data_IF_265913504941
#
_entry.id   IF_265913504941
#
_cell.length_a   1.000
_cell.length_b   1.000
_cell.length_c   1.000
_cell.angle_alpha   90.00
_cell.angle_beta   90.00
_cell.angle_gamma   90.00
#
_symmetry.space_group_name_H-M   'P 1'
#
loop_
_entity.id
_entity.type
_entity.pdbx_description
1 polymer ?
#
# COMPACT_ATOMS: atom_id res chain seq x y z
N UNK A 1 1.40 25.21 -4.22
CA UNK A 1 2.35 24.95 -3.43
C UNK A 1 2.05 24.40 -2.48
N UNK A 2 0.49 23.64 -2.50
CA UNK A 2 0.04 22.27 -1.69
C UNK A 2 0.75 20.76 -1.93
N UNK A 3 1.28 20.90 -3.32
CA UNK A 3 1.77 19.34 -3.52
C UNK A 3 2.67 18.83 -3.02
N UNK A 4 3.76 19.66 -2.66
CA UNK A 4 5.04 19.35 -1.26
C UNK A 4 4.58 18.70 -0.30
N UNK A 5 4.02 19.41 0.60
CA UNK A 5 2.88 19.67 1.38
C UNK A 5 2.14 17.85 1.47
N UNK A 6 1.32 17.58 0.26
CA UNK A 6 0.94 16.31 0.29
C UNK A 6 1.94 14.97 0.13
N UNK A 7 2.84 15.67 -0.81
CA UNK A 7 3.92 14.53 -1.02
C UNK A 7 4.74 14.19 0.11
N UNK A 8 5.11 15.12 1.06
CA UNK A 8 5.71 15.03 2.38
C UNK A 8 5.06 13.87 3.41
N UNK A 9 3.76 14.32 3.31
CA UNK A 9 2.47 13.53 4.49
C UNK A 9 2.69 12.03 3.27
N UNK A 10 2.61 11.60 2.43
CA UNK A 10 2.48 10.54 1.92
C UNK A 10 4.18 10.11 1.83
N UNK A 11 5.10 10.44 2.02
CA UNK A 11 6.27 10.17 2.48
C UNK A 11 6.63 9.92 3.80
N UNK A 12 5.82 10.58 4.93
CA UNK A 12 5.52 10.24 6.13
C UNK A 12 4.90 9.01 6.34
N UNK A 13 3.85 8.38 6.17
CA UNK A 13 3.11 7.55 5.81
C UNK A 13 3.62 6.22 5.65
N UNK A 14 4.04 6.20 4.25
CA UNK A 14 4.78 5.54 3.80
C UNK A 14 5.43 4.91 5.01
N UNK A 15 7.00 5.52 5.11
CA UNK A 15 8.12 5.63 6.58
C UNK A 15 7.07 4.71 7.70
N UNK A 16 6.55 5.38 7.71
CA UNK A 16 5.47 4.56 9.13
C UNK A 16 5.11 3.20 9.08
N UNK A 17 4.72 3.35 7.81
CA UNK A 17 4.23 2.18 7.94
C UNK A 17 4.88 0.79 7.69
N UNK A 18 5.82 1.13 6.70
CA UNK A 18 7.29 0.31 6.60
C UNK A 18 7.63 -0.26 7.84
N UNK A 19 8.43 0.95 8.88
CA UNK A 19 8.70 0.61 10.14
C UNK A 19 7.86 -0.21 10.68
N UNK A 20 6.78 0.16 10.74
CA UNK A 20 6.08 -0.93 11.54
C UNK A 20 5.90 -2.52 10.91
N UNK A 21 6.04 -2.96 9.76
CA UNK A 21 5.81 -4.33 9.11
C UNK A 21 7.29 -4.45 9.92
N UNK A 22 8.41 -3.58 9.29
CA UNK A 22 9.41 -4.31 9.61
C UNK A 22 10.28 -4.57 11.15
N UNK A 23 9.04 -4.14 12.19
CA UNK A 23 9.30 -4.54 13.64
C UNK A 23 8.53 -5.49 13.97
N UNK A 24 7.43 -6.21 12.86
CA UNK A 24 6.34 -6.76 13.00
C UNK A 24 7.27 -8.31 12.59
N UNK A 25 7.96 -8.23 11.24
CA UNK A 25 8.77 -9.46 10.74
C UNK A 25 10.06 -9.77 11.65
N UNK A 26 10.67 -8.70 12.38
CA UNK A 26 11.78 -8.85 13.20
C UNK A 26 11.17 -9.47 14.76
N UNK A 27 10.31 -9.05 14.99
CA UNK A 27 9.31 -10.44 15.99
C UNK A 27 9.17 -11.94 15.82
N UNK A 28 9.13 -11.96 14.51
CA UNK A 28 8.71 -13.32 13.93
C UNK A 28 9.54 -13.97 13.20
N UNK A 29 11.01 -13.23 13.28
CA UNK A 29 11.61 -14.25 12.71
C UNK A 29 12.57 -14.86 13.70
N UNK A 30 12.78 -15.37 14.98
CA UNK A 30 13.38 -15.95 15.32
C UNK A 30 13.16 -17.62 15.05
N UNK A 31 12.29 -17.85 14.00
CA UNK A 31 11.90 -19.43 13.27
C UNK A 31 11.89 -19.24 11.65
N UNK A 32 12.52 -20.05 11.13
CA UNK A 32 12.95 -20.44 9.82
C UNK A 32 13.73 -19.68 8.97
N UNK A 33 15.15 -20.32 8.95
CA UNK A 33 15.26 -20.57 7.74
C UNK A 33 15.32 -19.90 6.07
N UNK A 34 16.34 -19.21 6.02
CA UNK A 34 16.91 -19.35 4.10
C UNK A 34 16.35 -19.24 3.29
N UNK A 35 16.83 -18.46 2.46
CA UNK A 35 17.20 -17.50 0.90
C UNK A 35 16.09 -16.52 0.30
N UNK A 36 15.13 -16.39 0.96
CA UNK A 36 14.37 -14.97 0.09
C UNK A 36 14.85 -13.97 1.38
N UNK A 37 15.67 -12.62 0.72
CA UNK A 37 15.49 -11.40 1.17
C UNK A 37 13.91 -11.26 1.84
N UNK A 38 14.67 -11.01 3.47
CA UNK A 38 12.98 -10.41 3.53
C UNK A 38 11.82 -9.05 3.11
N UNK A 39 12.88 -8.37 1.75
CA UNK A 39 12.22 -6.94 1.47
C UNK A 39 11.52 -8.21 0.21
N UNK A 40 11.92 -8.66 -0.21
CA UNK A 40 11.51 -9.57 -1.39
C UNK A 40 10.05 -9.61 -1.28
N UNK A 41 9.92 -10.57 0.03
CA UNK A 41 8.49 -11.00 0.67
C UNK A 41 7.51 -9.63 0.47
N UNK A 42 7.73 -9.02 1.38
CA UNK A 42 7.36 -8.04 1.79
C UNK A 42 7.02 -6.79 0.63
N UNK A 43 7.87 -7.11 -1.09
CA UNK A 43 7.22 -6.06 -1.69
C UNK A 43 6.11 -7.18 -2.57
N UNK A 44 6.76 -8.58 -2.60
CA UNK A 44 5.80 -9.61 -3.16
C UNK A 44 4.12 -9.28 -2.67
N UNK A 45 4.15 -9.26 -0.82
CA UNK A 45 2.98 -9.29 -0.45
C UNK A 45 1.64 -7.56 -0.79
N UNK A 46 2.78 -6.60 -0.66
CA UNK A 46 2.58 -5.68 -1.01
C UNK A 46 1.98 -5.29 -2.77
N UNK A 47 2.48 -5.76 -3.29
CA UNK A 47 2.27 -5.96 -5.02
C UNK A 47 0.46 -6.89 -4.88
N UNK A 48 0.84 -7.91 -4.48
CA UNK A 48 -0.47 -9.03 -4.37
C UNK A 48 -1.77 -7.87 -3.94
N UNK A 49 -1.25 -8.04 -2.46
CA UNK A 49 -2.78 -6.77 -1.47
C UNK A 49 -3.12 -5.73 -2.86
N UNK A 50 -2.05 -4.97 -3.27
CA UNK A 50 -2.48 -3.78 -4.35
C UNK A 50 -3.35 -4.20 -5.33
N UNK A 51 -2.72 -5.36 -6.08
CA UNK A 51 -3.46 -5.46 -7.22
C UNK A 51 -4.68 -6.41 -7.34
N UNK A 52 -4.98 -6.97 -5.88
CA UNK A 52 -6.47 -7.49 -5.72
C UNK A 52 -7.32 -6.18 -5.28
N UNK A 53 -6.68 -5.38 -4.76
CA UNK A 53 -7.58 -3.77 -4.19
C UNK A 53 -7.77 -3.19 -5.77
N UNK A 54 -6.87 -3.04 -6.49
CA UNK A 54 -7.24 -2.58 -7.85
C UNK A 54 -8.02 -3.02 -8.57
N UNK A 55 -7.99 -4.36 -8.56
CA UNK A 55 -9.24 -5.18 -9.91
C UNK A 55 -10.49 -5.17 -8.73
N UNK A 56 -10.65 -5.27 -7.72
CA UNK A 56 -12.02 -5.19 -7.08
C UNK A 56 -12.87 -3.66 -6.97
N UNK A 57 -11.57 -2.68 -7.14
CA UNK A 57 -12.18 -1.24 -7.12
C UNK A 57 -12.30 -0.86 -8.17
N UNK A 58 -11.78 -1.61 -9.02
CA UNK A 58 -12.22 -0.91 -10.72
C UNK A 58 -13.60 -1.99 -11.20
N UNK A 59 -13.56 -2.89 -11.21
CA UNK A 59 -15.10 -4.07 -11.28
C UNK A 59 -15.95 -2.95 -10.53
N UNK A 60 -16.29 -2.31 -9.07
CA UNK A 60 -17.06 -2.02 -8.56
C UNK A 60 -17.57 -0.42 -9.38
N UNK A 61 -16.36 0.03 -9.75
CA UNK A 61 -16.70 1.56 -10.28
C UNK A 61 -17.32 0.90 -11.96
N UNK A 62 -16.71 0.29 -12.25
CA UNK A 62 -17.13 -0.28 -13.87
C UNK A 62 -18.97 -0.68 -13.41
N UNK A 63 -18.99 -1.58 -12.66
CA UNK A 63 -20.56 -1.66 -11.90
C UNK A 63 -21.41 -0.71 -11.87
N UNK A 64 -20.84 0.22 -11.13
CA UNK A 64 -22.08 1.65 -10.90
C UNK A 64 -21.82 2.75 -11.78
N UNK A 65 -20.71 2.48 -12.83
CA UNK A 65 -20.89 3.35 -14.11
C UNK A 65 -20.59 5.01 -13.66
N UNK A 66 -19.35 4.75 -12.62
CA UNK A 66 -18.33 5.49 -12.31
C UNK A 66 -17.46 6.22 -13.23
N UNK A 67 -17.77 7.59 -14.18
CA UNK A 67 -16.43 8.23 -15.16
C UNK A 67 -15.80 8.44 -14.12
N UNK A 68 -14.62 7.97 -13.96
CA UNK A 68 -13.12 8.40 -13.64
C UNK A 68 -12.08 8.83 -14.59
N UNK A 69 -11.13 9.85 -14.83
CA UNK A 69 -10.30 10.15 -15.51
C UNK A 69 -9.36 8.73 -15.34
N UNK A 70 -8.82 8.54 -16.65
CA UNK A 70 -8.21 7.29 -16.60
C UNK A 70 -6.59 7.49 -15.97
N UNK A 71 -6.18 8.62 -16.52
CA UNK A 71 -4.65 9.29 -16.08
C UNK A 71 -4.74 10.66 -15.39
N UNK A 72 -4.22 10.77 -14.54
CA UNK A 72 -3.76 11.93 -13.90
C UNK A 72 -2.66 12.11 -14.34
N UNK A 73 -1.97 13.38 -14.46
CA UNK A 73 -0.92 13.83 -15.31
C UNK A 73 0.11 14.65 -13.36
N UNK A 74 1.08 13.85 -13.22
CA UNK A 74 1.60 14.38 -11.84
C UNK A 74 2.86 14.57 -12.26
N UNK A 75 3.28 16.23 -12.65
CA UNK A 75 4.33 16.82 -13.20
C UNK A 75 4.60 16.26 -14.90
N UNK A 76 5.03 15.15 -15.14
CA UNK A 76 5.17 14.48 -16.73
C UNK A 76 5.06 12.96 -16.32
N UNK A 77 4.42 12.23 -15.43
CA UNK A 77 3.89 10.94 -15.47
C UNK A 77 2.47 10.56 -14.73
N UNK A 78 1.89 10.29 -16.22
CA UNK A 78 0.65 9.86 -16.56
C UNK A 78 0.33 8.25 -15.39
N UNK A 79 -0.18 8.38 -13.87
CA UNK A 79 -1.03 8.00 -12.84
C UNK A 79 -2.10 7.56 -13.29
N UNK A 80 -2.82 6.38 -13.32
CA UNK A 80 -3.93 5.88 -12.38
C UNK A 80 -4.33 6.30 -11.02
N UNK A 81 -5.18 6.72 -11.05
CA UNK A 81 -5.67 7.31 -9.72
C UNK A 81 -6.19 6.50 -9.14
N UNK A 82 -7.28 5.49 -9.43
CA UNK A 82 -7.56 4.28 -9.32
C UNK A 82 -6.28 3.20 -8.53
N UNK A 83 -5.34 3.16 -9.15
CA UNK A 83 -4.27 2.09 -8.93
C UNK A 83 -3.26 3.00 -7.54
N UNK A 84 -3.04 4.11 -7.54
CA UNK A 84 -2.45 4.99 -6.61
C UNK A 84 -3.21 4.77 -5.25
N UNK A 85 -4.52 4.86 -5.24
CA UNK A 85 -5.49 4.62 -4.28
C UNK A 85 -5.37 2.75 -3.76
N UNK A 86 -5.12 1.89 -4.68
CA UNK A 86 -5.13 0.45 -3.95
C UNK A 86 -4.03 0.29 -3.73
N UNK A 87 -3.00 1.02 -3.96
CA UNK A 87 -1.28 0.40 -3.50
C UNK A 87 -1.03 1.54 -1.91
N UNK A 88 -1.85 3.01 -1.51
CA UNK A 88 -1.93 3.33 -0.75
C UNK A 88 -2.70 2.68 0.41
N UNK A 89 -4.07 1.95 0.51
CA UNK A 89 -5.09 0.75 0.84
C UNK A 89 -3.98 0.02 0.91
N UNK A 90 -3.40 -0.46 0.40
CA UNK A 90 -2.80 -1.84 0.93
C UNK A 90 -1.33 -1.44 1.74
N UNK A 91 -0.84 -0.40 1.38
CA UNK A 91 0.69 0.09 2.16
C UNK A 91 -0.61 0.43 3.99
N UNK A 92 -1.53 0.91 4.05
CA UNK A 92 -2.31 1.19 5.43
C UNK A 92 -2.90 -0.40 6.23
N UNK A 93 -3.18 -1.26 5.30
CA UNK A 93 -3.77 -2.40 6.03
C UNK A 93 -3.32 -3.14 7.07
N UNK A 94 -1.82 -3.09 7.03
CA UNK A 94 -1.33 -3.35 7.70
C UNK A 94 -0.32 -2.70 9.38
N UNK A 95 -1.24 -1.27 9.31
CA UNK A 95 -1.49 -0.80 10.29
C UNK A 95 -2.67 -0.79 11.18
N UNK A 96 -3.52 -0.99 10.54
CA UNK A 96 -4.75 -1.57 10.92
C UNK A 96 -4.75 -2.63 11.95
N UNK A 97 -3.76 -3.99 10.93
CA UNK A 97 -4.00 -5.22 11.57
C UNK A 97 -3.22 -5.41 12.63
N UNK A 98 -2.02 -4.04 12.85
CA UNK A 98 -1.54 -4.48 13.94
C UNK A 98 -2.30 -3.69 15.43
N UNK A 99 -3.09 -2.78 14.88
CA UNK A 99 -4.12 -2.17 16.43
C UNK A 99 -5.11 -2.92 16.93
N UNK A 100 -5.68 -4.10 15.97
CA UNK A 100 -6.73 -4.46 16.20
C UNK A 100 -6.19 -5.67 16.56
N UNK A 101 -4.69 -5.95 16.51
CA UNK A 101 -4.11 -7.81 17.08
C UNK A 101 -3.56 -7.44 18.32
N UNK A 102 -3.66 -5.96 18.81
CA UNK A 102 -3.50 -5.80 20.37
C UNK A 102 -4.77 -5.37 21.13
N UNK A 103 -5.90 -5.64 20.72
CA UNK A 103 -7.42 -5.41 21.84
C UNK A 103 -7.62 -7.00 21.93
N UNK A 104 -6.97 -7.81 21.36
CA UNK A 104 -7.31 -9.37 21.59
C UNK A 104 -6.12 -10.66 22.17
#
# INVERSE_FOLDING_TARGET
MYAWAVLFLICLGITWSIKVRVSRFRNNLDNLDTKSSPISLAIQELVAVAGGLYLSLIMLVSFLKIEIPEKIFVYNVALDPLACTAIFLALIQPLFAKLFKSSC
#
